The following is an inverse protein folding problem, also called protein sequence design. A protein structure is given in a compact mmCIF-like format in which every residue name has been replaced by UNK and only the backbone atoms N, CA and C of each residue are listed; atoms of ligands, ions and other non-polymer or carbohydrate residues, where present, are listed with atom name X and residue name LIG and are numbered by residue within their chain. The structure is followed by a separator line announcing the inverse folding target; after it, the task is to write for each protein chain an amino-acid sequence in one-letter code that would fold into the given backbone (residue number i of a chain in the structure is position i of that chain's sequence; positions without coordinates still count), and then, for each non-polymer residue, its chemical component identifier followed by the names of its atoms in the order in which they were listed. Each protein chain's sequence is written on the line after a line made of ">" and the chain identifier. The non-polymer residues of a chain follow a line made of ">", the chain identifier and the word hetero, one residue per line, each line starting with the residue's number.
data_IF_656537124098
#
_entry.id   IF_656537124098
#
_cell.length_a   1.000
_cell.length_b   1.000
_cell.length_c   1.000
_cell.angle_alpha   90.00
_cell.angle_beta   90.00
_cell.angle_gamma   90.00
#
_symmetry.space_group_name_H-M   'P 1'
#
loop_
_entity.id
_entity.type
_entity.pdbx_description
1 polymer ?
#
# COMPACT_ATOMS: atom_id res chain seq x y z
N UNK A 1 -2.89 6.44 28.29
CA UNK A 1 -3.22 6.95 27.09
C UNK A 1 -2.76 5.96 26.12
N UNK A 2 -3.60 5.55 25.63
CA UNK A 2 -3.22 4.63 24.26
C UNK A 2 -2.86 5.25 23.52
N UNK A 3 -2.22 5.07 22.06
CA UNK A 3 -1.90 5.43 21.37
C UNK A 3 -2.18 5.34 20.15
N UNK A 4 -2.57 6.39 19.85
CA UNK A 4 -3.39 6.35 18.26
C UNK A 4 -2.92 5.32 17.36
N UNK A 5 -3.55 4.75 16.54
CA UNK A 5 -3.30 3.85 15.56
C UNK A 5 -2.61 4.45 14.73
N UNK A 6 -2.83 5.60 14.31
CA UNK A 6 -2.74 6.00 13.42
C UNK A 6 -1.18 6.21 13.43
N UNK A 7 -0.42 5.50 13.48
CA UNK A 7 1.17 5.85 13.84
C UNK A 7 1.84 5.08 12.81
N UNK A 8 0.36 4.14 11.92
CA UNK A 8 0.79 3.15 10.85
C UNK A 8 2.06 3.49 9.98
N UNK A 9 3.27 2.67 9.56
CA UNK A 9 3.95 3.37 8.81
C UNK A 9 3.22 2.94 7.43
N UNK A 10 2.42 2.02 7.67
CA UNK A 10 1.98 1.97 5.65
C UNK A 10 1.28 0.98 5.82
N UNK A 11 0.79 0.46 4.52
CA UNK A 11 -0.51 -0.24 4.51
C UNK A 11 -0.28 -1.25 3.52
N UNK A 12 -0.55 -2.56 3.58
CA UNK A 12 0.18 -3.34 2.72
C UNK A 12 -1.72 -3.46 1.24
N UNK A 13 -0.54 -3.24 0.50
CA UNK A 13 -1.69 -3.35 -1.02
C UNK A 13 -1.14 -4.51 -1.86
N UNK A 14 -1.59 -4.68 -2.82
CA UNK A 14 -1.13 -5.47 -3.91
C UNK A 14 -1.60 -5.48 -5.10
N UNK A 15 -0.59 -5.11 -5.84
CA UNK A 15 -0.89 -5.14 -7.96
C UNK A 15 -2.01 -5.68 -8.12
N UNK A 16 -2.82 -5.09 -8.85
CA UNK A 16 -3.82 -5.57 -9.58
C UNK A 16 -3.38 -6.35 -11.37
N UNK A 17 -2.33 -5.30 -11.39
CA UNK A 17 -1.25 -6.12 -12.71
C UNK A 17 -0.81 -7.08 -12.27
N UNK A 18 0.57 -6.96 -12.18
CA UNK A 18 1.70 -8.05 -11.75
C UNK A 18 1.18 -8.87 -10.71
N UNK A 19 0.35 -8.65 -9.88
CA UNK A 19 0.20 -9.02 -8.57
C UNK A 19 1.22 -9.11 -7.38
N UNK A 20 2.06 -7.93 -7.55
CA UNK A 20 3.42 -7.72 -6.26
C UNK A 20 2.21 -7.24 -5.42
N UNK A 21 2.86 -7.68 -4.28
CA UNK A 21 2.29 -7.23 -2.80
C UNK A 21 3.89 -6.30 -2.39
N UNK A 22 3.57 -5.10 -1.50
CA UNK A 22 3.92 -4.09 -1.36
C UNK A 22 3.21 -3.38 -0.25
N UNK A 23 3.84 -2.21 0.11
CA UNK A 23 3.34 -1.58 1.77
C UNK A 23 3.63 -0.49 1.23
N UNK A 24 2.91 0.31 1.27
CA UNK A 24 2.99 2.26 0.63
C UNK A 24 2.37 3.04 1.61
N UNK A 25 2.60 4.43 1.64
CA UNK A 25 2.18 5.22 2.77
C UNK A 25 1.35 6.20 2.35
N UNK A 26 1.40 6.41 1.19
CA UNK A 26 1.22 7.18 0.39
C UNK A 26 -0.46 7.12 0.00
N UNK A 27 -1.16 8.28 -0.39
CA UNK A 27 -2.96 7.99 -0.55
C UNK A 27 -3.00 7.49 -1.45
N UNK A 28 -1.97 7.68 -2.86
CA UNK A 28 -1.94 6.77 -4.26
C UNK A 28 -1.37 5.88 -4.21
N UNK A 29 -1.24 4.67 -3.55
CA UNK A 29 -0.10 3.98 -3.64
C UNK A 29 -0.26 3.32 -5.19
N UNK A 30 1.43 3.33 -5.73
CA UNK A 30 1.54 2.66 -6.95
C UNK A 30 2.53 1.68 -7.03
N UNK A 31 2.07 0.41 -7.88
CA UNK A 31 3.16 -0.78 -7.57
C UNK A 31 4.79 -0.52 -7.68
N UNK A 32 5.78 -0.89 -6.94
CA UNK A 32 7.01 -0.69 -7.40
C UNK A 32 7.51 -1.13 -8.36
N UNK A 33 7.03 -2.40 -9.15
CA UNK A 33 7.38 -3.04 -9.73
C UNK A 33 7.01 -2.66 -11.20
N UNK A 34 5.61 -2.49 -11.89
CA UNK A 34 5.09 -2.03 -13.13
C UNK A 34 4.64 -0.98 -13.06
N UNK A 35 4.46 -0.19 -11.78
CA UNK A 35 4.03 1.26 -11.16
C UNK A 35 2.68 1.74 -12.41
N UNK A 36 1.97 0.82 -11.84
CA UNK A 36 0.76 0.66 -11.91
C UNK A 36 0.21 1.42 -10.77
N UNK A 37 -1.42 2.41 -11.13
CA UNK A 37 -1.65 2.77 -10.02
C UNK A 37 -2.85 1.71 -9.47
N UNK A 38 -2.88 0.86 -10.19
CA UNK A 38 -4.23 -0.02 -10.22
C UNK A 38 -3.86 -1.29 -9.18
N UNK A 39 -3.77 -0.76 -7.80
CA UNK A 39 -3.80 -1.35 -6.40
C UNK A 39 -4.78 -1.40 -5.57
N UNK A 40 -4.84 -2.77 -4.76
CA UNK A 40 -5.87 -2.59 -4.08
C UNK A 40 -5.39 -3.09 -2.83
N UNK A 41 -6.08 -3.01 -1.38
CA UNK A 41 -5.43 -3.03 -0.03
C UNK A 41 -5.59 -4.34 0.33
N UNK A 42 -4.59 -4.94 0.59
CA UNK A 42 -4.23 -6.37 0.44
C UNK A 42 -4.91 -6.80 2.39
#
# INVERSE_FOLDING_TARGET
>A
MEIPPDRVKGKNYKCRECGEKFTSVSKRPMCPSCQSEDVEEA
#
